data_IF_226791311061
#
_entry.id   IF_226791311061
#
_cell.length_a   1.000
_cell.length_b   1.000
_cell.length_c   1.000
_cell.angle_alpha   90.00
_cell.angle_beta   90.00
_cell.angle_gamma   90.00
#
_symmetry.space_group_name_H-M   'P 1'
#
loop_
_entity.id
_entity.type
_entity.pdbx_description
1 polymer ?
#
# COMPACT_ATOMS: atom_id res chain seq x y z
N UNK A 1 -67.63 34.50 40.38
CA UNK A 1 -67.96 35.58 41.13
C UNK A 1 -67.03 36.52 40.55
N UNK A 2 -67.18 38.07 40.75
CA UNK A 2 -65.98 39.17 40.16
C UNK A 2 -64.64 39.12 39.21
N UNK A 3 -64.38 38.98 38.40
CA UNK A 3 -64.06 40.61 37.39
C UNK A 3 -63.28 41.20 38.67
N UNK A 4 -62.37 41.91 38.02
CA UNK A 4 -61.40 42.73 37.41
C UNK A 4 -60.36 43.59 37.02
N UNK A 5 -60.19 44.24 35.46
CA UNK A 5 -59.98 44.85 34.86
C UNK A 5 -58.95 46.22 35.83
N UNK A 6 -58.08 46.35 35.00
CA UNK A 6 -57.21 48.02 35.02
C UNK A 6 -55.97 47.54 33.87
N UNK A 7 -56.16 48.41 33.43
CA UNK A 7 -55.85 49.09 32.22
C UNK A 7 -54.19 49.85 32.31
N UNK A 8 -53.30 49.71 31.69
CA UNK A 8 -52.57 50.78 31.09
C UNK A 8 -51.50 52.06 31.58
N UNK A 9 -50.40 51.58 31.26
CA UNK A 9 -49.52 52.66 31.43
C UNK A 9 -48.80 52.52 30.38
N UNK A 10 -48.27 53.11 29.50
CA UNK A 10 -47.04 53.58 29.02
C UNK A 10 -45.81 54.79 29.22
N UNK A 11 -44.95 54.37 29.33
CA UNK A 11 -43.88 55.07 29.23
C UNK A 11 -42.59 54.19 28.62
N UNK A 12 -42.20 55.25 27.46
CA UNK A 12 -41.20 55.18 26.52
C UNK A 12 -39.74 55.02 27.84
N UNK A 13 -38.92 54.42 27.60
CA UNK A 13 -37.49 54.02 28.09
C UNK A 13 -36.70 54.08 27.62
N UNK A 14 -35.92 54.76 26.14
CA UNK A 14 -34.69 54.12 25.56
C UNK A 14 -33.63 53.45 26.68
N UNK A 15 -33.58 52.43 26.69
CA UNK A 15 -32.31 51.93 27.12
C UNK A 15 -31.33 51.50 26.13
N UNK A 16 -30.72 52.26 25.93
CA UNK A 16 -29.42 52.02 24.63
C UNK A 16 -28.66 50.87 24.83
N UNK A 17 -28.88 49.65 25.54
CA UNK A 17 -28.16 48.34 25.35
C UNK A 17 -26.77 48.44 24.68
N UNK A 18 -25.83 48.83 25.06
CA UNK A 18 -24.32 48.37 24.11
C UNK A 18 -24.19 47.02 24.53
N UNK A 19 -24.88 46.56 23.42
CA UNK A 19 -24.01 44.70 23.39
C UNK A 19 -22.72 44.73 23.00
N UNK A 20 -22.08 44.66 24.15
CA UNK A 20 -20.61 44.10 23.58
C UNK A 20 -20.66 42.97 23.38
N UNK A 21 -20.55 42.43 22.05
CA UNK A 21 -20.05 41.20 21.64
C UNK A 21 -18.39 41.10 21.82
N UNK A 22 -18.45 40.51 22.89
CA UNK A 22 -17.00 39.82 23.15
C UNK A 22 -16.56 38.66 22.18
N UNK A 23 -16.49 39.16 20.97
CA UNK A 23 -15.47 38.32 20.06
C UNK A 23 -14.23 37.59 20.81
N UNK A 24 -14.95 36.29 21.48
CA UNK A 24 -14.15 35.25 21.50
C UNK A 24 -13.54 34.85 20.26
N UNK A 25 -12.64 35.54 19.86
CA UNK A 25 -11.34 35.64 18.79
C UNK A 25 -10.69 33.74 19.06
N UNK A 26 -11.41 32.55 18.65
CA UNK A 26 -11.06 31.20 18.63
C UNK A 26 -9.59 31.95 18.11
N UNK A 27 -8.35 31.77 18.50
CA UNK A 27 -7.03 31.36 18.29
C UNK A 27 -7.04 29.94 17.62
N UNK A 28 -7.82 29.62 16.79
CA UNK A 28 -6.82 28.89 15.65
C UNK A 28 -6.00 29.11 15.42
N UNK A 29 -4.76 28.81 15.32
CA UNK A 29 -3.83 28.77 15.03
C UNK A 29 -4.26 28.61 13.38
N UNK A 30 -3.78 29.96 12.65
CA UNK A 30 -4.58 29.74 11.13
C UNK A 30 -3.10 28.98 10.85
N UNK A 31 -3.90 27.70 10.04
CA UNK A 31 -2.94 26.71 9.22
C UNK A 31 -2.72 27.58 8.28
N UNK A 32 -0.85 28.00 8.51
CA UNK A 32 -0.26 28.42 7.71
C UNK A 32 -0.83 28.27 6.33
N UNK A 33 -1.35 28.98 4.61
CA UNK A 33 -1.06 28.16 3.91
C UNK A 33 0.33 27.92 3.22
N UNK A 34 0.96 26.86 2.88
CA UNK A 34 2.20 26.40 2.83
C UNK A 34 2.36 26.86 1.01
N UNK A 35 2.72 28.29 1.47
CA UNK A 35 3.23 28.79 -0.11
C UNK A 35 4.22 27.77 -0.69
N UNK A 36 3.64 27.51 -1.64
CA UNK A 36 5.07 26.62 -2.56
C UNK A 36 5.69 27.62 -3.14
N UNK A 37 7.16 27.97 -3.15
CA UNK A 37 7.77 29.17 -4.33
C UNK A 37 8.72 28.29 -4.67
N UNK A 38 8.36 27.96 -6.46
CA UNK A 38 9.26 27.65 -7.39
C UNK A 38 10.58 28.11 -7.67
N UNK A 39 11.22 29.41 -6.83
CA UNK A 39 12.68 30.13 -6.46
C UNK A 39 13.51 29.27 -5.38
N UNK A 40 12.61 28.67 -4.46
CA UNK A 40 12.97 27.60 -3.58
C UNK A 40 13.96 26.87 -4.22
N UNK A 41 13.74 26.14 -5.69
CA UNK A 41 14.59 25.82 -6.46
C UNK A 41 15.67 26.23 -7.35
N UNK A 42 15.94 27.70 -7.61
CA UNK A 42 16.64 28.20 -8.63
C UNK A 42 18.15 27.84 -8.25
N UNK A 43 18.14 27.13 -9.80
CA UNK A 43 19.54 26.77 -10.51
C UNK A 43 20.49 27.67 -10.27
N UNK A 44 20.28 29.41 -10.10
CA UNK A 44 21.28 30.60 -10.32
C UNK A 44 21.62 30.67 -8.58
N UNK A 45 21.11 30.32 -7.80
CA UNK A 45 21.88 30.35 -6.45
C UNK A 45 23.16 29.95 -5.97
N UNK A 46 23.81 28.99 -7.04
CA UNK A 46 25.23 28.21 -6.84
C UNK A 46 25.06 27.23 -5.52
N UNK A 47 23.93 26.86 -4.72
CA UNK A 47 23.76 26.27 -3.75
C UNK A 47 23.43 25.10 -3.88
N UNK A 48 24.20 23.58 -3.79
CA UNK A 48 23.45 22.40 -4.07
C UNK A 48 22.60 22.28 -2.45
N UNK A 49 21.57 21.71 -3.06
CA UNK A 49 20.46 21.30 -2.68
C UNK A 49 20.52 19.85 -1.96
N UNK A 50 20.68 19.33 -0.64
CA UNK A 50 20.97 17.61 -0.69
C UNK A 50 19.26 17.48 -0.54
N UNK A 51 18.80 16.54 -0.36
CA UNK A 51 17.65 15.76 -0.20
C UNK A 51 18.13 14.11 0.55
N UNK A 52 17.23 13.41 1.49
CA UNK A 52 18.05 12.33 1.75
C UNK A 52 16.25 11.38 1.68
N UNK A 53 16.63 9.99 0.98
CA UNK A 53 15.68 9.52 0.54
C UNK A 53 15.57 8.02 1.32
N UNK A 54 14.68 7.80 2.25
CA UNK A 54 14.73 6.23 2.84
C UNK A 54 14.02 5.67 2.27
N UNK A 55 15.18 4.44 2.23
CA UNK A 55 14.01 3.20 1.45
C UNK A 55 14.47 1.67 1.28
N UNK A 56 13.79 1.13 0.97
CA UNK A 56 13.51 -0.68 1.19
C UNK A 56 14.36 -1.28 0.15
N UNK A 57 14.81 -0.48 -1.05
CA UNK A 57 14.86 -1.38 -2.39
C UNK A 57 16.06 -2.33 -2.53
N UNK A 58 16.40 -3.57 -2.80
CA UNK A 58 16.87 -4.54 -2.58
C UNK A 58 16.79 -5.15 -4.13
N UNK A 59 18.32 -5.82 -4.64
CA UNK A 59 18.41 -6.35 -5.98
C UNK A 59 18.26 -5.67 -7.26
N UNK A 60 17.69 -5.77 -8.74
CA UNK A 60 17.32 -5.05 -9.22
C UNK A 60 16.50 -3.48 -8.77
N UNK A 61 15.72 -3.84 -7.79
CA UNK A 61 15.00 -2.75 -7.82
C UNK A 61 15.79 -1.36 -6.83
N UNK A 62 17.08 -1.53 -6.20
CA UNK A 62 17.84 -0.55 -5.59
C UNK A 62 18.52 -0.11 -7.18
N UNK A 63 19.22 -1.18 -7.66
CA UNK A 63 19.63 -0.50 -9.28
C UNK A 63 19.12 0.34 -10.15
N UNK A 64 17.79 -0.12 -10.03
CA UNK A 64 16.49 0.93 -10.53
C UNK A 64 16.67 2.20 -10.47
N UNK A 65 16.58 2.14 -8.86
CA UNK A 65 16.16 3.71 -8.23
C UNK A 65 17.19 4.56 -8.55
N UNK A 66 18.45 3.63 -7.96
CA UNK A 66 19.98 4.50 -8.29
C UNK A 66 20.31 4.74 -9.93
N UNK A 67 19.87 4.56 -10.76
CA UNK A 67 19.81 4.52 -12.25
C UNK A 67 18.88 5.86 -12.62
N UNK A 68 17.45 6.01 -12.07
CA UNK A 68 16.69 6.74 -12.43
C UNK A 68 16.86 8.12 -11.53
N UNK A 69 18.11 7.62 -10.40
CA UNK A 69 18.22 9.07 -9.22
C UNK A 69 19.16 9.64 -10.16
N UNK A 70 20.25 9.01 -10.57
CA UNK A 70 21.11 9.46 -11.41
C UNK A 70 21.02 10.90 -12.81
N UNK A 71 20.20 9.95 -13.56
CA UNK A 71 19.34 10.58 -14.54
C UNK A 71 18.88 12.20 -13.81
N UNK A 72 18.11 11.77 -13.04
CA UNK A 72 17.60 12.78 -11.99
C UNK A 72 18.56 14.05 -11.84
N UNK A 73 19.46 13.97 -11.01
CA UNK A 73 20.51 14.51 -10.88
C UNK A 73 21.31 15.29 -12.19
N UNK A 74 21.68 14.40 -13.16
CA UNK A 74 21.74 14.97 -14.42
C UNK A 74 20.67 15.75 -15.09
N UNK A 75 19.68 15.75 -14.91
CA UNK A 75 18.84 16.84 -15.17
C UNK A 75 18.61 18.17 -14.36
N UNK A 76 18.85 18.03 -13.09
CA UNK A 76 19.02 18.76 -12.01
C UNK A 76 20.02 19.17 -11.13
N UNK A 77 21.88 19.87 -11.81
CA UNK A 77 22.71 19.74 -11.05
C UNK A 77 22.81 20.14 -9.83
N UNK A 78 22.00 20.96 -9.70
CA UNK A 78 22.09 21.55 -8.08
C UNK A 78 21.06 21.06 -7.26
N UNK A 79 20.31 19.95 -7.41
CA UNK A 79 20.04 18.49 -6.54
C UNK A 79 20.89 17.68 -6.27
N UNK A 80 21.03 17.21 -4.82
CA UNK A 80 21.36 16.07 -4.73
C UNK A 80 20.72 15.08 -3.81
N UNK A 81 20.52 13.26 -3.93
CA UNK A 81 19.54 12.76 -3.29
C UNK A 81 20.18 11.68 -3.26
N UNK A 82 20.42 11.53 -1.67
CA UNK A 82 21.18 10.43 -1.24
C UNK A 82 20.61 9.58 -0.75
N UNK A 83 20.29 8.84 -1.69
CA UNK A 83 19.62 7.26 -1.23
C UNK A 83 20.12 6.30 -0.20
N UNK A 84 19.44 6.23 1.03
CA UNK A 84 19.48 5.35 2.20
C UNK A 84 18.84 4.40 2.34
N UNK A 85 19.51 3.21 1.86
CA UNK A 85 18.65 1.71 2.38
C UNK A 85 18.72 1.73 3.69
N UNK A 86 17.61 0.92 4.22
CA UNK A 86 17.37 1.07 5.71
C UNK A 86 16.82 -0.48 5.59
N UNK A 87 16.91 -1.20 5.04
CA UNK A 87 17.08 -3.29 4.80
C UNK A 87 16.24 -3.59 4.50
N UNK A 88 15.30 -3.95 4.55
CA UNK A 88 13.82 -4.16 4.39
C UNK A 88 12.73 -3.69 4.56
N UNK A 89 11.32 -4.24 4.64
CA UNK A 89 10.35 -3.00 4.64
C UNK A 89 9.87 -3.11 6.30
N UNK A 90 10.50 -4.25 7.20
CA UNK A 90 10.55 -4.39 8.55
C UNK A 90 11.23 -3.28 9.06
N UNK A 91 12.65 -3.49 8.66
CA UNK A 91 13.53 -2.55 9.41
C UNK A 91 13.17 -0.95 9.02
N UNK A 92 12.56 -0.59 8.14
CA UNK A 92 12.49 0.43 7.37
C UNK A 92 11.40 1.07 8.37
N UNK A 93 10.43 0.46 8.01
CA UNK A 93 8.93 0.68 8.96
C UNK A 93 9.48 0.72 10.58
N UNK A 94 10.35 -0.02 11.00
CA UNK A 94 10.92 -0.05 12.66
C UNK A 94 11.64 1.64 12.78
N UNK A 95 12.86 1.70 11.85
CA UNK A 95 13.51 2.76 11.79
C UNK A 95 12.78 3.70 12.01
N UNK A 96 11.47 4.16 10.63
CA UNK A 96 10.61 5.50 10.70
C UNK A 96 9.99 5.74 12.50
N UNK A 97 9.53 4.69 12.78
CA UNK A 97 8.99 4.69 13.88
C UNK A 97 9.66 4.87 15.47
N UNK A 98 10.37 4.90 15.40
CA UNK A 98 11.56 5.61 16.17
C UNK A 98 12.18 6.34 16.41
N UNK A 99 12.07 6.76 14.89
CA UNK A 99 12.51 8.03 14.47
C UNK A 99 11.67 9.02 14.53
N UNK A 100 10.40 9.03 14.48
CA UNK A 100 9.21 10.10 14.21
C UNK A 100 8.89 10.28 15.94
N UNK A 101 9.79 9.88 17.25
CA UNK A 101 9.84 10.24 18.37
C UNK A 101 10.51 11.65 18.27
N UNK A 102 11.74 11.67 17.30
CA UNK A 102 12.45 12.71 17.43
C UNK A 102 12.63 13.15 15.96
N UNK A 103 11.64 14.23 15.40
CA UNK A 103 10.99 14.27 13.87
C UNK A 103 12.19 15.05 13.22
N UNK A 104 13.60 15.40 14.10
CA UNK A 104 14.25 16.85 13.43
C UNK A 104 15.79 15.10 13.00
N UNK A 105 15.12 14.55 13.26
CA UNK A 105 16.42 13.12 12.58
C UNK A 105 15.69 12.19 11.70
N UNK A 106 14.28 12.64 10.68
CA UNK A 106 13.97 11.91 9.77
C UNK A 106 14.46 12.74 8.50
N UNK A 107 14.13 11.74 7.59
CA UNK A 107 14.76 12.06 6.00
C UNK A 107 13.83 12.82 5.47
N UNK A 108 14.13 13.90 4.61
CA UNK A 108 13.42 14.59 3.40
C UNK A 108 12.15 13.92 2.95
N UNK A 109 12.10 12.66 2.49
CA UNK A 109 11.30 11.98 2.21
C UNK A 109 11.72 10.46 2.72
N UNK A 110 10.50 9.57 2.35
CA UNK A 110 10.59 8.11 2.68
C UNK A 110 9.75 7.11 1.58
N UNK A 111 9.87 5.88 1.63
CA UNK A 111 8.98 4.86 0.96
C UNK A 111 8.48 4.76 2.77
N UNK A 112 6.93 4.46 2.32
CA UNK A 112 6.08 4.00 3.38
C UNK A 112 4.80 3.53 2.77
N UNK A 113 4.56 2.56 3.77
CA UNK A 113 2.52 1.63 3.16
C UNK A 113 1.95 3.35 4.39
N UNK A 114 0.70 3.83 3.98
CA UNK A 114 0.73 5.13 4.19
C UNK A 114 -0.21 4.80 5.97
N UNK A 115 -0.56 3.68 6.19
CA UNK A 115 -0.62 2.80 7.85
C UNK A 115 0.34 3.13 8.07
N UNK A 116 1.46 3.33 8.42
CA UNK A 116 2.82 3.34 8.72
C UNK A 116 2.48 4.64 9.38
N UNK A 117 2.12 5.78 8.68
CA UNK A 117 2.38 7.11 9.01
C UNK A 117 1.20 7.78 9.28
N UNK A 118 0.32 7.09 9.91
CA UNK A 118 -1.09 7.62 10.15
C UNK A 118 -0.76 8.15 11.59
N UNK A 119 0.31 7.61 12.56
CA UNK A 119 0.38 8.67 13.66
C UNK A 119 1.24 10.71 13.25
N UNK A 120 2.29 9.99 12.10
CA UNK A 120 2.24 11.17 11.81
C UNK A 120 2.03 12.59 10.89
N UNK A 121 0.79 11.59 9.83
CA UNK A 121 0.30 13.03 9.93
C UNK A 121 -0.79 13.56 10.05
N UNK A 122 -1.26 12.78 11.86
CA UNK A 122 -1.91 13.16 12.70
C UNK A 122 -1.42 14.22 13.30
N UNK A 123 -0.18 14.17 13.78
CA UNK A 123 0.74 14.68 14.53
C UNK A 123 0.95 16.23 14.06
N UNK A 124 0.56 16.07 12.15
CA UNK A 124 1.26 17.28 12.06
C UNK A 124 3.02 17.18 11.31
N UNK A 125 3.43 15.88 11.30
CA UNK A 125 5.27 15.71 10.21
C UNK A 125 4.86 15.52 8.71
N UNK A 126 3.62 14.93 8.47
CA UNK A 126 4.10 15.28 7.27
C UNK A 126 3.96 16.48 6.30
N UNK A 127 3.96 16.39 5.15
CA UNK A 127 3.98 17.45 4.43
C UNK A 127 2.84 17.29 3.54
N UNK A 128 1.53 18.27 3.34
CA UNK A 128 0.37 18.11 2.61
C UNK A 128 0.70 18.15 0.91
N UNK A 129 0.26 17.52 0.53
CA UNK A 129 1.67 17.52 -1.23
C UNK A 129 0.49 18.17 -2.24
N UNK A 130 -1.13 18.45 -1.65
CA UNK A 130 -1.91 19.06 -2.32
C UNK A 130 -1.37 20.62 -3.23
N UNK A 131 -0.52 21.57 -2.22
CA UNK A 131 -0.62 22.89 -2.80
C UNK A 131 1.21 22.55 -4.01
N UNK A 132 1.71 21.35 -3.37
CA UNK A 132 2.51 21.39 -4.37
C UNK A 132 1.95 20.52 -6.13
N UNK A 133 0.96 19.92 -5.72
CA UNK A 133 0.72 19.28 -6.72
C UNK A 133 0.10 20.28 -7.92
N UNK A 134 -0.77 20.88 -7.09
CA UNK A 134 -1.99 22.31 -7.85
C UNK A 134 -0.94 23.68 -8.55
N UNK A 135 0.45 23.11 -7.90
CA UNK A 135 1.56 24.46 -8.34
C UNK A 135 1.59 24.60 -9.58
N UNK A 136 1.34 26.11 -10.47
CA UNK A 136 1.24 26.27 -12.04
C UNK A 136 2.67 26.15 -12.17
N UNK A 137 4.07 26.08 -11.52
CA UNK A 137 5.09 26.55 -12.02
C UNK A 137 5.72 24.68 -11.93
N UNK A 138 6.08 24.27 -10.55
CA UNK A 138 6.14 22.53 -10.28
C UNK A 138 5.34 21.70 -10.11
N UNK A 139 4.02 21.99 -10.03
CA UNK A 139 3.30 20.74 -10.12
C UNK A 139 2.98 19.84 -10.80
N UNK A 140 2.68 19.18 -11.23
CA UNK A 140 1.99 17.99 -11.90
C UNK A 140 0.93 18.24 -13.34
N UNK A 141 0.54 19.78 -12.78
CA UNK A 141 -0.38 20.16 -14.27
C UNK A 141 -1.37 19.19 -14.55
N UNK A 142 -2.83 19.77 -15.15
CA UNK A 142 -3.89 18.43 -15.70
C UNK A 142 -3.69 17.44 -16.62
N UNK A 143 -2.56 17.30 -16.89
CA UNK A 143 -1.79 16.54 -17.91
C UNK A 143 -1.25 15.41 -17.04
N UNK A 144 -0.45 15.48 -16.51
CA UNK A 144 0.51 14.97 -16.11
C UNK A 144 0.16 14.04 -14.34
N UNK A 145 -1.10 14.94 -13.81
CA UNK A 145 -1.45 14.93 -12.87
C UNK A 145 -2.82 13.40 -13.06
N UNK A 146 -3.66 13.25 -14.05
CA UNK A 146 -4.39 12.77 -14.86
C UNK A 146 -4.03 11.13 -15.16
N UNK A 147 -2.26 11.62 -15.42
CA UNK A 147 -1.97 10.39 -16.07
C UNK A 147 -1.86 9.21 -15.05
N UNK A 148 -1.79 9.37 -13.62
CA UNK A 148 -1.26 9.03 -12.47
C UNK A 148 -2.71 8.31 -12.34
N UNK A 149 -2.86 7.18 -11.73
CA UNK A 149 -4.12 6.38 -11.96
C UNK A 149 -4.70 6.46 -10.69
N UNK A 150 -5.84 6.84 -11.07
CA UNK A 150 -6.75 6.92 -9.19
C UNK A 150 -6.38 6.33 -8.54
N UNK A 151 -6.74 5.27 -8.35
CA UNK A 151 -6.72 4.41 -7.16
C UNK A 151 -5.66 4.13 -6.52
N UNK A 152 -4.28 4.61 -6.80
CA UNK A 152 -2.90 4.61 -6.41
C UNK A 152 -2.80 5.94 -5.94
N UNK A 153 -3.74 7.22 -6.31
CA UNK A 153 -3.61 8.59 -5.71
C UNK A 153 -4.44 8.06 -4.20
N UNK A 154 -5.11 7.92 -4.35
CA UNK A 154 -6.41 7.50 -3.42
C UNK A 154 -5.54 6.88 -2.45
N UNK A 155 -5.17 5.74 -2.84
CA UNK A 155 -4.32 4.90 -1.97
C UNK A 155 -3.19 5.58 -0.81
N UNK A 156 -2.25 6.52 -1.65
CA UNK A 156 -1.26 7.44 -1.19
C UNK A 156 -2.23 8.52 -0.04
N UNK A 157 -3.35 8.83 0.06
CA UNK A 157 -4.17 9.68 1.25
C UNK A 157 -4.01 9.17 2.67
N UNK A 158 -4.27 10.30 3.96
CA UNK A 158 -4.54 9.92 4.70
C UNK A 158 -5.39 10.99 5.30
N UNK A 159 -6.69 10.08 6.25
CA UNK A 159 -7.66 11.36 6.33
C UNK A 159 -8.06 12.65 5.30
N UNK A 160 -8.06 11.88 4.04
CA UNK A 160 -8.56 12.68 3.28
C UNK A 160 -7.77 13.66 2.65
N UNK A 161 -6.53 13.88 2.97
CA UNK A 161 -5.11 14.72 2.29
C UNK A 161 -4.05 13.81 1.64
N UNK A 162 -3.44 14.54 0.76
CA UNK A 162 -2.71 14.24 -0.19
C UNK A 162 -1.48 13.85 0.52
N UNK A 163 -1.13 12.92 1.17
CA UNK A 163 0.40 13.02 1.81
C UNK A 163 2.14 12.30 0.90
N UNK A 164 1.19 11.29 0.12
CA UNK A 164 2.49 10.94 -0.59
C UNK A 164 1.97 10.84 -2.11
N UNK A 165 3.08 10.33 -3.02
CA UNK A 165 3.20 10.33 -4.00
C UNK A 165 3.09 8.77 -4.71
N UNK A 166 2.08 8.19 -5.33
CA UNK A 166 2.51 6.66 -5.85
C UNK A 166 3.96 6.62 -6.44
N UNK A 167 4.21 5.31 -6.24
CA UNK A 167 5.24 5.08 -6.73
C UNK A 167 5.93 3.31 -7.33
N UNK A 168 5.84 2.43 -6.16
CA UNK A 168 6.22 1.05 -6.43
C UNK A 168 5.24 0.55 -5.92
N UNK A 169 4.15 0.60 -7.08
CA UNK A 169 2.90 -0.33 -6.94
C UNK A 169 2.84 -1.68 -7.38
N UNK A 170 2.18 -2.46 -7.01
CA UNK A 170 2.05 -4.14 -7.17
C UNK A 170 0.51 -4.44 -6.42
N UNK A 171 0.23 -5.57 -6.71
CA UNK A 171 -1.15 -6.35 -6.58
C UNK A 171 -0.67 -7.74 -6.77
N UNK A 172 -1.54 -9.03 -6.41
CA UNK A 172 -1.55 -10.40 -6.87
C UNK A 172 -2.06 -10.90 -7.94
N UNK A 173 -1.02 -11.48 -8.10
CA UNK A 173 -1.12 -12.48 -9.10
C UNK A 173 -1.18 -14.19 -8.79
N UNK A 174 -1.61 -15.30 -9.61
CA UNK A 174 -1.18 -16.73 -9.38
C UNK A 174 -0.35 -16.77 -10.75
N UNK A 175 1.00 -16.96 -10.32
CA UNK A 175 2.21 -17.62 -10.44
C UNK A 175 1.71 -19.49 -10.92
N UNK A 176 1.71 -19.64 -11.74
CA UNK A 176 1.61 -21.30 -12.15
C UNK A 176 3.03 -21.95 -13.08
N UNK A 177 3.38 -22.86 -12.82
CA UNK A 177 3.83 -24.31 -13.37
C UNK A 177 3.56 -24.61 -14.65
N UNK A 178 3.47 -24.87 -16.02
CA UNK A 178 2.29 -24.90 -16.90
C UNK A 178 2.90 -26.43 -17.04
N UNK A 179 4.48 -26.47 -17.01
CA UNK A 179 4.71 -28.12 -17.20
C UNK A 179 4.03 -28.92 -16.30
N UNK A 180 3.52 -28.63 -15.02
CA UNK A 180 2.94 -29.80 -13.83
C UNK A 180 1.42 -29.93 -13.70
N UNK A 181 1.00 -28.14 -14.17
CA UNK A 181 -0.19 -28.21 -14.42
C UNK A 181 -0.48 -29.19 -16.09
N UNK A 182 -0.11 -29.48 -16.97
CA UNK A 182 0.21 -30.16 -17.95
C UNK A 182 0.22 -31.64 -17.64
N UNK A 183 1.04 -31.83 -16.69
CA UNK A 183 1.40 -33.38 -16.59
C UNK A 183 0.58 -34.15 -15.80
N UNK A 184 -0.20 -33.01 -15.00
CA UNK A 184 -1.43 -33.88 -14.16
C UNK A 184 -2.79 -33.70 -14.98
N UNK A 185 -2.76 -32.64 -15.83
CA UNK A 185 -4.00 -32.57 -16.59
C UNK A 185 -5.16 -31.72 -15.74
N UNK A 186 -4.34 -30.29 -14.99
CA UNK A 186 -5.08 -29.97 -14.22
C UNK A 186 -5.14 -27.73 -15.36
N UNK A 187 -6.68 -27.85 -15.59
CA UNK A 187 -6.14 -26.52 -15.61
C UNK A 187 -6.34 -25.21 -15.00
N UNK A 188 -5.85 -24.25 -15.69
CA UNK A 188 -5.42 -22.70 -14.81
C UNK A 188 -6.94 -22.27 -13.99
N UNK A 189 -6.47 -22.15 -12.88
CA UNK A 189 -7.77 -21.94 -12.01
C UNK A 189 -8.26 -20.53 -11.93
N UNK A 190 -9.34 -20.30 -12.16
CA UNK A 190 -10.15 -18.67 -12.76
C UNK A 190 -10.35 -18.42 -11.15
N UNK A 191 -11.12 -19.29 -10.25
CA UNK A 191 -11.53 -18.87 -9.09
C UNK A 191 -10.98 -19.52 -7.37
N UNK A 192 -11.24 -19.24 -6.47
CA UNK A 192 -10.65 -19.47 -5.34
C UNK A 192 -10.98 -21.38 -5.04
N UNK A 193 -12.45 -21.44 -5.70
CA UNK A 193 -13.05 -22.87 -5.65
C UNK A 193 -12.21 -23.66 -6.60
N UNK A 194 -11.76 -23.26 -7.94
CA UNK A 194 -11.10 -24.02 -8.79
C UNK A 194 -9.70 -23.99 -8.23
N UNK A 195 -8.89 -23.17 -6.93
CA UNK A 195 -8.00 -23.03 -6.63
C UNK A 195 -7.78 -24.29 -5.92
N UNK A 196 -8.66 -24.48 -5.09
CA UNK A 196 -8.49 -25.43 -4.51
C UNK A 196 -8.39 -27.14 -4.83
N UNK A 197 -9.74 -27.18 -6.23
CA UNK A 197 -9.85 -28.51 -6.48
C UNK A 197 -8.38 -28.44 -7.13
N UNK A 198 -7.64 -27.85 -8.15
CA UNK A 198 -6.42 -28.26 -8.65
C UNK A 198 -5.73 -28.43 -7.92
N UNK A 199 -5.93 -27.77 -6.84
CA UNK A 199 -4.46 -28.33 -5.44
C UNK A 199 -4.46 -29.49 -5.01
N UNK A 200 -5.72 -29.70 -4.86
CA UNK A 200 -6.04 -31.16 -4.52
C UNK A 200 -5.31 -32.02 -5.72
N UNK A 201 -5.95 -32.08 -6.73
CA UNK A 201 -5.70 -33.10 -7.67
C UNK A 201 -4.02 -33.28 -8.01
N UNK A 202 -3.88 -32.00 -7.77
CA UNK A 202 -2.17 -32.22 -8.38
C UNK A 202 -1.87 -32.77 -7.01
N UNK A 203 -1.82 -32.66 -5.87
CA UNK A 203 -1.14 -33.00 -4.81
C UNK A 203 -1.25 -34.74 -4.52
N UNK A 204 -2.98 -35.27 -5.36
CA UNK A 204 -3.03 -36.48 -5.22
C UNK A 204 -2.12 -37.45 -6.13
N UNK A 205 -2.44 -37.02 -7.41
CA UNK A 205 -1.74 -37.06 -8.64
C UNK A 205 -0.11 -37.45 -8.62
N UNK A 206 0.26 -36.51 -7.75
CA UNK A 206 1.78 -36.46 -7.58
C UNK A 206 2.26 -37.50 -6.67
N UNK A 207 1.03 -38.42 -6.19
CA UNK A 207 1.32 -38.64 -4.63
C UNK A 207 1.89 -38.44 -3.39
N UNK A 208 1.52 -36.90 -3.10
CA UNK A 208 2.08 -35.97 -2.07
C UNK A 208 2.96 -35.23 -2.69
N UNK A 209 3.86 -35.75 -3.52
CA UNK A 209 5.13 -35.13 -3.97
C UNK A 209 5.06 -33.65 -4.22
N UNK A 210 4.07 -32.92 -4.83
CA UNK A 210 3.80 -31.46 -5.33
C UNK A 210 3.34 -30.92 -4.62
N UNK A 211 3.06 -29.99 -3.72
CA UNK A 211 2.12 -28.91 -3.02
C UNK A 211 1.30 -28.26 -4.59
N UNK A 212 -0.15 -28.19 -4.03
CA UNK A 212 -1.23 -27.26 -5.55
C UNK A 212 -0.58 -26.45 -5.13
N UNK A 213 -1.27 -25.10 -4.26
CA UNK A 213 -0.86 -24.13 -4.04
C UNK A 213 -0.15 -23.69 -2.69
N UNK A 214 0.85 -22.34 -2.97
CA UNK A 214 1.25 -22.00 -1.84
C UNK A 214 0.86 -20.40 -1.61
N UNK A 215 1.25 -20.02 -0.37
CA UNK A 215 0.43 -18.40 0.07
C UNK A 215 1.46 -17.83 0.85
N UNK A 216 2.06 -16.78 0.73
CA UNK A 216 2.79 -15.80 1.40
C UNK A 216 2.76 -14.72 2.49
N UNK A 217 1.30 -14.07 2.07
CA UNK A 217 0.54 -12.70 2.46
C UNK A 217 -0.55 -12.95 3.08
N UNK A 218 -0.31 -13.82 4.18
CA UNK A 218 -1.53 -14.29 4.75
C UNK A 218 -2.92 -13.20 5.11
N UNK A 219 -2.20 -12.41 5.69
CA UNK A 219 -2.67 -11.09 6.14
C UNK A 219 -3.68 -10.74 4.85
N UNK A 220 -3.26 -10.51 3.80
CA UNK A 220 -3.59 -10.13 2.34
C UNK A 220 -5.39 -10.98 1.90
N UNK A 221 -4.67 -12.04 1.98
CA UNK A 221 -5.47 -13.45 2.09
C UNK A 221 -7.18 -12.55 2.39
N UNK A 222 -7.04 -13.07 3.68
CA UNK A 222 -7.94 -12.51 4.63
C UNK A 222 -8.43 -11.43 4.43
N UNK A 223 -8.06 -10.50 4.34
CA UNK A 223 -8.82 -9.14 3.85
C UNK A 223 -9.27 -9.27 2.39
N UNK A 224 -8.61 -9.91 1.45
CA UNK A 224 -9.64 -9.99 0.27
C UNK A 224 -10.44 -10.77 0.65
N UNK A 225 -10.35 -12.08 1.03
CA UNK A 225 -11.66 -13.13 1.42
C UNK A 225 -12.60 -12.10 2.15
N UNK A 226 -12.48 -11.84 2.90
CA UNK A 226 -13.59 -10.27 3.96
C UNK A 226 -14.12 -9.31 2.63
N UNK A 227 -13.51 -8.89 1.80
CA UNK A 227 -13.82 -8.00 0.49
C UNK A 227 -15.04 -8.93 -0.14
N UNK A 228 -14.83 -10.14 -0.35
CA UNK A 228 -15.75 -11.00 -0.99
C UNK A 228 -17.19 -11.34 -0.38
N UNK A 229 -16.72 -10.69 0.96
CA UNK A 229 -18.21 -11.08 1.37
C UNK A 229 -18.69 -9.38 2.02
N UNK A 230 -18.40 -8.29 1.06
CA UNK A 230 -18.59 -7.15 1.67
C UNK A 230 -18.22 -6.75 2.87
N UNK A 231 -17.47 -7.35 3.67
CA UNK A 231 -16.50 -6.30 4.92
C UNK A 231 -14.93 -6.19 4.89
N UNK A 232 -15.03 -4.87 5.38
CA UNK A 232 -13.83 -4.12 5.18
C UNK A 232 -12.89 -4.00 6.54
N UNK A 233 -11.63 -4.30 6.05
CA UNK A 233 -11.03 -4.45 7.68
C UNK A 233 -10.82 -3.16 8.50
N UNK A 234 -11.19 -3.06 9.18
CA UNK A 234 -11.64 -2.14 10.13
C UNK A 234 -11.86 -2.79 11.36
N UNK A 235 -11.75 -1.99 12.70
CA UNK A 235 -12.05 -2.65 14.10
C UNK A 235 -13.45 -2.70 13.89
N UNK A 236 -14.59 -2.78 13.35
CA UNK A 236 -15.31 -3.03 13.56
C UNK A 236 -15.60 -4.57 12.91
N UNK A 237 -14.73 -4.86 12.41
CA UNK A 237 -14.61 -6.75 11.86
C UNK A 237 -14.84 -7.58 12.71
N UNK A 238 -15.57 -8.11 12.57
CA UNK A 238 -16.13 -9.23 13.49
C UNK A 238 -15.64 -10.67 13.06
N UNK A 239 -13.89 -10.58 13.73
CA UNK A 239 -13.34 -12.25 13.28
C UNK A 239 -13.10 -13.29 13.48
N UNK A 240 -14.89 -13.15 14.53
CA UNK A 240 -15.39 -14.95 14.65
C UNK A 240 -16.64 -15.14 14.03
N UNK A 241 -16.75 -14.47 12.95
CA UNK A 241 -17.95 -14.37 11.76
C UNK A 241 -17.90 -15.54 11.45
N UNK A 242 -19.29 -16.07 10.78
CA UNK A 242 -19.90 -17.00 10.21
C UNK A 242 -18.47 -16.81 8.95
N UNK A 243 -18.61 -15.81 8.22
CA UNK A 243 -18.25 -15.66 6.58
C UNK A 243 -16.31 -15.80 6.82
N UNK A 244 -16.05 -14.82 8.09
CA UNK A 244 -14.53 -14.95 8.74
C UNK A 244 -14.05 -16.46 8.83
N UNK A 245 -14.67 -17.26 9.22
CA UNK A 245 -14.62 -18.87 9.14
C UNK A 245 -14.52 -19.27 8.45
N UNK A 246 -15.34 -18.96 7.24
CA UNK A 246 -15.34 -19.74 6.10
C UNK A 246 -14.00 -19.33 5.08
N UNK A 247 -13.54 -17.69 5.21
CA UNK A 247 -12.45 -17.48 4.44
C UNK A 247 -10.83 -18.18 5.48
N UNK A 248 -10.84 -18.39 6.80
CA UNK A 248 -9.88 -19.39 7.26
C UNK A 248 -10.16 -20.72 7.13
N UNK A 249 -11.08 -20.91 7.05
CA UNK A 249 -11.61 -22.23 6.67
C UNK A 249 -10.97 -23.38 5.80
N UNK A 250 -10.82 -22.16 4.68
CA UNK A 250 -10.48 -22.34 3.15
C UNK A 250 -9.15 -22.55 3.19
N UNK A 251 -7.96 -21.62 4.07
CA UNK A 251 -6.94 -22.20 3.81
C UNK A 251 -5.78 -23.60 4.98
N UNK A 252 -6.93 -23.42 6.13
CA UNK A 252 -6.36 -24.23 6.99
C UNK A 252 -6.61 -25.67 7.04
N UNK A 253 -7.85 -25.86 5.91
CA UNK A 253 -8.33 -27.30 5.21
C UNK A 253 -7.14 -27.65 4.52
N UNK A 254 -6.66 -26.42 3.37
CA UNK A 254 -5.89 -27.14 2.37
C UNK A 254 -4.51 -27.20 2.83
N UNK A 255 -3.76 -26.67 3.84
CA UNK A 255 -2.79 -26.98 4.95
C UNK A 255 -2.78 -27.76 5.71
N UNK A 256 -3.95 -28.18 6.08
CA UNK A 256 -3.93 -29.85 7.18
C UNK A 256 -4.22 -30.49 6.26
N UNK A 257 -4.85 -30.68 5.29
CA UNK A 257 -4.50 -31.65 4.30
C UNK A 257 -3.41 -31.92 3.28
N UNK A 258 -2.49 -30.87 3.14
CA UNK A 258 -1.05 -30.96 2.66
C UNK A 258 -1.22 -30.49 1.05
N UNK A 259 -2.40 -30.02 0.67
CA UNK A 259 -2.66 -29.37 -0.74
C UNK A 259 -2.61 -27.80 -0.59
N UNK A 260 -2.15 -27.13 -0.01
CA UNK A 260 -1.87 -25.95 0.11
C UNK A 260 -0.64 -26.11 1.48
N UNK A 261 0.72 -24.73 0.84
CA UNK A 261 1.73 -24.68 1.88
C UNK A 261 1.43 -23.39 1.91
N UNK A 262 2.05 -22.70 3.45
CA UNK A 262 2.74 -21.19 3.57
C UNK A 262 3.87 -21.63 3.29
N UNK A 263 4.16 -19.45 3.49
CA UNK A 263 5.81 -19.80 3.20
C UNK A 263 6.65 -19.87 4.75
N UNK A 264 5.71 -19.66 5.98
CA UNK A 264 6.62 -19.82 7.16
C UNK A 264 7.96 -19.26 7.08
N UNK A 265 8.88 -19.84 7.49
CA UNK A 265 10.14 -19.23 8.08
C UNK A 265 11.05 -18.63 6.50
N UNK A 266 10.46 -19.01 5.51
CA UNK A 266 11.18 -18.74 4.13
C UNK A 266 10.31 -17.43 4.11
N UNK A 267 9.53 -17.00 4.44
CA UNK A 267 8.73 -15.38 3.62
C UNK A 267 8.16 -15.48 2.79
N UNK A 268 8.69 -16.11 1.53
CA UNK A 268 8.02 -15.85 0.05
C UNK A 268 7.79 -17.66 -0.41
N UNK A 269 6.94 -17.07 -1.61
CA UNK A 269 6.48 -18.80 -1.92
C UNK A 269 7.85 -18.57 -3.42
N UNK A 270 8.20 -18.12 -3.87
CA UNK A 270 9.00 -17.89 -5.39
C UNK A 270 9.73 -19.27 -5.27
N UNK A 271 10.48 -19.49 -3.85
CA UNK A 271 11.86 -20.84 -3.73
C UNK A 271 10.87 -21.88 -4.20
N UNK A 272 9.77 -21.90 -2.73
CA UNK A 272 9.59 -23.72 -3.20
C UNK A 272 8.78 -23.51 -4.71
N UNK A 273 8.17 -22.41 -5.21
CA UNK A 273 7.78 -22.60 -6.24
C UNK A 273 8.48 -22.98 -7.97
N UNK A 274 10.12 -21.83 -7.68
CA UNK A 274 11.22 -22.35 -8.35
C UNK A 274 11.61 -23.79 -8.66
N UNK A 275 11.58 -24.63 -7.39
CA UNK A 275 12.23 -25.72 -7.11
C UNK A 275 11.60 -26.53 -7.44
N UNK A 276 10.04 -26.44 -7.97
CA UNK A 276 8.79 -27.51 -8.68
C UNK A 276 8.97 -28.05 -7.25
N UNK A 277 8.52 -27.41 -6.11
CA UNK A 277 7.69 -27.94 -4.61
C UNK A 277 6.62 -28.00 -4.90
N UNK A 278 5.97 -26.52 -5.61
CA UNK A 278 4.70 -26.25 -5.58
C UNK A 278 4.26 -25.43 -6.74
N UNK A 279 3.51 -26.26 -7.40
CA UNK A 279 2.72 -26.08 -8.27
C UNK A 279 2.51 -24.92 -8.92
N UNK A 280 1.98 -23.85 -8.15
CA UNK A 280 1.34 -22.66 -8.41
C UNK A 280 1.07 -22.09 -6.87
N UNK A 281 1.43 -20.59 -6.95
CA UNK A 281 1.24 -19.35 -5.93
C UNK A 281 0.31 -18.16 -6.21
N UNK A 282 -0.42 -17.61 -5.03
CA UNK A 282 -0.79 -16.71 -5.21
C UNK A 282 -0.01 -15.42 -4.36
N UNK A 283 0.63 -14.49 -5.29
CA UNK A 283 1.69 -13.69 -4.45
C UNK A 283 1.78 -11.87 -5.76
N UNK A 284 2.81 -11.18 -5.18
CA UNK A 284 3.40 -10.15 -5.13
C UNK A 284 3.44 -10.45 -6.80
N UNK A 285 2.49 -9.08 -7.75
CA UNK A 285 3.43 -9.24 -9.13
C UNK A 285 4.54 -8.63 -9.81
N UNK A 286 5.43 -8.03 -8.36
CA UNK A 286 6.59 -8.14 -8.01
C UNK A 286 7.84 -8.94 -7.99
N UNK A 287 6.77 -10.27 -7.60
CA UNK A 287 8.05 -11.38 -7.09
C UNK A 287 8.28 -11.79 -8.54
N UNK A 288 8.01 -11.71 -9.45
CA UNK A 288 8.34 -12.01 -11.01
C UNK A 288 10.14 -12.07 -11.35
N UNK A 289 10.69 -10.98 -10.61
CA UNK A 289 12.00 -10.67 -10.80
C UNK A 289 12.76 -11.53 -10.02
N UNK A 290 12.03 -12.32 -8.84
CA UNK A 290 13.21 -13.52 -8.38
C UNK A 290 12.64 -14.36 -8.96
N UNK A 291 11.58 -14.86 -9.73
CA UNK A 291 11.44 -16.43 -10.43
C UNK A 291 12.10 -15.87 -12.13
N UNK A 292 12.13 -15.15 -12.26
CA UNK A 292 13.53 -15.14 -13.44
C UNK A 292 14.54 -15.35 -13.95
N UNK A 293 15.40 -14.91 -12.30
CA UNK A 293 17.01 -15.52 -12.48
C UNK A 293 16.87 -17.20 -12.32
N UNK A 294 15.96 -17.89 -11.61
CA UNK A 294 15.81 -19.05 -11.18
C UNK A 294 15.95 -19.76 -12.63
N UNK A 295 15.17 -19.36 -13.83
CA UNK A 295 14.93 -19.94 -15.03
C UNK A 295 14.11 -21.21 -15.12
N UNK A 296 13.35 -21.02 -13.86
CA UNK A 296 11.82 -21.99 -14.17
C UNK A 296 11.29 -21.45 -14.70
N UNK A 297 10.37 -22.53 -15.44
CA UNK A 297 9.20 -22.68 -15.91
C UNK A 297 8.05 -22.28 -15.55
N UNK A 298 7.92 -20.71 -15.87
CA UNK A 298 6.42 -20.45 -15.46
C UNK A 298 5.38 -19.62 -16.14
N UNK A 299 4.03 -19.78 -15.87
CA UNK A 299 3.40 -18.30 -16.45
C UNK A 299 2.68 -17.96 -15.30
N UNK A 300 1.58 -17.02 -15.44
CA UNK A 300 1.24 -15.89 -14.86
C UNK A 300 -0.27 -15.60 -15.11
N UNK A 301 -1.55 -15.73 -14.21
CA UNK A 301 -2.63 -16.02 -14.71
C UNK A 301 -3.20 -14.46 -13.60
N UNK A 302 -4.31 -14.03 -13.86
CA UNK A 302 -5.16 -13.11 -12.91
C UNK A 302 -5.32 -14.16 -11.28
N UNK A 303 -5.23 -12.95 -10.65
CA UNK A 303 -5.56 -13.79 -9.11
C UNK A 303 -6.86 -14.32 -9.43
N UNK A 304 -7.63 -15.19 -8.69
CA UNK A 304 -8.67 -15.99 -9.27
C UNK A 304 -9.54 -15.32 -8.03
N UNK A 305 -9.79 -14.35 -8.05
CA UNK A 305 -10.73 -13.83 -6.90
C UNK A 305 -11.00 -12.33 -7.85
N UNK A 306 -12.40 -11.59 -7.88
CA UNK A 306 -12.81 -10.64 -7.92
C UNK A 306 -11.94 -9.39 -7.54
N UNK A 307 -12.11 -9.38 -6.08
CA UNK A 307 -11.32 -8.47 -5.56
C UNK A 307 -9.65 -8.48 -5.62
N UNK A 308 -9.13 -7.51 -5.40
CA UNK A 308 -7.32 -7.61 -5.63
C UNK A 308 -7.08 -6.41 -4.51
N UNK A 309 -6.47 -6.38 -3.77
CA UNK A 309 -5.49 -5.47 -3.16
C UNK A 309 -4.53 -4.75 -3.25
N UNK A 310 -4.53 -3.47 -3.42
CA UNK A 310 -3.46 -2.48 -3.77
C UNK A 310 -2.46 -2.77 -2.94
N UNK A 311 -1.20 -3.17 -3.58
CA UNK A 311 0.09 -3.18 -2.59
C UNK A 311 1.24 -2.26 -2.76
N UNK A 312 1.95 -2.34 -2.17
CA UNK A 312 3.31 -1.37 -2.35
C UNK A 312 3.12 0.24 -1.73
N UNK A 313 4.61 0.36 -1.97
CA UNK A 313 4.66 1.50 -0.89
C UNK A 313 4.39 3.27 -1.55
N UNK A 314 4.21 4.54 -1.37
CA UNK A 314 4.37 5.70 -1.97
C UNK A 314 5.72 6.41 -1.14
N UNK A 315 6.10 7.27 -1.83
CA UNK A 315 7.13 8.13 -1.28
C UNK A 315 6.20 9.24 -0.41
N UNK A 316 6.72 9.51 0.53
CA UNK A 316 6.08 10.30 1.11
C UNK A 316 7.48 11.66 1.94
N UNK A 317 6.92 13.13 2.22
CA UNK A 317 7.57 14.13 2.35
C UNK A 317 7.25 14.74 3.89
N UNK A 318 8.50 14.46 4.65
CA UNK A 318 8.41 15.16 6.33
C UNK A 318 8.49 16.76 6.37
N UNK A 319 8.09 17.38 7.09
CA UNK A 319 7.88 18.53 7.22
C UNK A 319 9.25 19.45 7.99
N UNK A 320 9.81 18.59 8.85
CA UNK A 320 11.77 18.75 9.28
C UNK A 320 12.34 19.47 8.29
N UNK A 321 12.16 18.81 7.08
CA UNK A 321 12.76 19.37 5.70
C UNK A 321 12.74 20.89 5.43
N UNK A 322 13.64 21.96 4.77
CA UNK A 322 13.79 23.27 4.58
C UNK A 322 12.89 23.61 3.48
N UNK A 323 12.32 24.24 3.22
CA UNK A 323 11.33 24.77 1.89
C UNK A 323 12.18 24.54 0.71
N UNK A 324 13.32 24.48 0.32
CA UNK A 324 14.20 24.11 -0.48
C UNK A 324 14.26 22.73 -0.84
N UNK A 325 14.66 22.12 0.17
CA UNK A 325 14.31 20.55 0.10
C UNK A 325 13.32 20.16 -0.10
N UNK A 326 11.73 20.32 0.54
CA UNK A 326 10.87 20.29 -0.04
C UNK A 326 10.44 20.34 -1.25
N UNK A 327 10.32 21.87 -1.90
CA UNK A 327 10.81 21.83 -3.35
C UNK A 327 11.40 20.68 -4.26
N UNK A 328 12.60 21.00 -3.82
CA UNK A 328 13.57 19.62 -4.79
C UNK A 328 12.70 18.16 -5.09
N UNK A 329 12.76 17.66 -3.79
CA UNK A 329 12.08 16.36 -3.38
C UNK A 329 10.76 16.01 -3.80
N UNK A 330 9.81 17.18 -4.31
CA UNK A 330 8.58 17.43 -4.56
C UNK A 330 8.80 17.01 -6.30
N UNK A 331 10.05 17.49 -6.88
CA UNK A 331 10.34 17.89 -8.23
C UNK A 331 11.03 16.02 -8.85
N UNK A 332 11.92 15.54 -7.77
CA UNK A 332 12.09 14.16 -7.89
C UNK A 332 11.37 13.32 -7.88
N UNK A 333 9.96 13.71 -6.71
CA UNK A 333 9.40 12.34 -6.48
C UNK A 333 8.28 12.85 -7.72
N UNK A 334 8.13 13.91 -8.52
CA UNK A 334 7.24 13.81 -9.85
C UNK A 334 8.17 13.46 -11.30
N UNK A 335 9.28 13.44 -10.76
CA UNK A 335 10.32 12.86 -12.03
C UNK A 335 9.91 11.40 -12.12
N UNK A 336 9.73 11.15 -10.83
CA UNK A 336 9.65 9.14 -10.49
C UNK A 336 8.54 8.68 -11.20
N UNK A 337 7.59 9.51 -11.53
CA UNK A 337 6.29 9.19 -12.17
C UNK A 337 5.86 9.51 -13.50
N UNK A 338 7.40 10.16 -14.19
CA UNK A 338 7.60 10.39 -15.69
C UNK A 338 6.88 8.68 -16.21
N UNK A 339 6.67 9.09 -17.56
CA UNK A 339 6.26 8.44 -18.65
C UNK A 339 7.53 7.06 -18.38
N UNK A 340 8.54 7.37 -18.45
CA UNK A 340 10.23 6.88 -18.90
C UNK A 340 10.56 6.15 -17.88
N UNK A 341 10.37 6.84 -17.03
CA UNK A 341 10.96 6.46 -15.47
C UNK A 341 9.72 5.44 -15.49
N UNK A 342 8.79 5.46 -14.91
CA UNK A 342 8.01 4.34 -14.76
C UNK A 342 7.91 2.95 -16.02
N UNK A 343 8.01 3.57 -17.26
CA UNK A 343 8.26 2.31 -17.85
C UNK A 343 9.72 1.06 -17.65
N UNK A 344 10.84 2.10 -17.17
CA UNK A 344 11.92 1.49 -17.09
C UNK A 344 11.97 1.02 -15.57
N UNK A 345 10.98 1.80 -14.65
CA UNK A 345 10.86 0.95 -13.28
C UNK A 345 10.08 -0.46 -13.40
N UNK A 346 9.36 -0.29 -14.19
CA UNK A 346 8.24 -1.52 -14.91
C UNK A 346 9.07 -2.84 -15.11
N UNK A 347 9.56 -2.32 -16.09
CA UNK A 347 10.74 -3.41 -17.00
C UNK A 347 11.95 -3.88 -16.14
N UNK A 348 12.45 -2.79 -14.69
CA UNK A 348 13.46 -3.75 -14.08
C UNK A 348 13.19 -4.28 -13.30
N UNK A 349 11.94 -3.89 -12.17
CA UNK A 349 11.55 -4.72 -11.29
C UNK A 349 10.14 -5.43 -11.19
N UNK A 350 9.68 -5.32 -11.99
CA UNK A 350 8.53 -6.29 -11.96
C UNK A 350 7.14 -5.31 -11.49
N UNK A 351 7.19 -3.91 -10.58
CA UNK A 351 6.03 -3.11 -10.27
C UNK A 351 5.40 -2.88 -11.33
N UNK A 352 4.32 -2.44 -10.93
CA UNK A 352 3.38 -1.84 -11.90
C UNK A 352 3.38 -0.14 -12.08
N UNK A 353 3.15 -0.25 -13.20
CA UNK A 353 3.52 1.48 -13.69
C UNK A 353 2.23 2.29 -12.93
N UNK A 354 2.70 3.13 -11.75
CA UNK A 354 1.61 4.38 -11.48
C UNK A 354 1.61 5.57 -12.84
N UNK A 355 1.77 5.82 -13.74
CA UNK A 355 0.94 6.06 -15.00
C UNK A 355 0.40 5.08 -15.45
N UNK A 356 -0.52 6.28 -15.90
CA UNK A 356 -1.82 5.15 -16.70
C UNK A 356 -1.36 5.28 -18.52
N UNK A 357 -0.73 5.89 -18.71
CA UNK A 357 0.08 5.83 -20.29
C UNK A 357 0.70 4.37 -20.46
N UNK A 358 1.41 4.45 -19.38
CA UNK A 358 2.65 3.48 -19.42
C UNK A 358 1.62 2.23 -19.32
N UNK A 359 1.34 1.98 -17.95
CA UNK A 359 0.22 0.74 -17.50
C UNK A 359 -0.64 -0.13 -18.31
N UNK A 360 -1.48 1.06 -19.54
CA UNK A 360 -1.96 1.14 -20.60
C UNK A 360 -1.31 0.71 -21.93
N UNK A 361 -0.21 1.05 -22.00
CA UNK A 361 0.62 0.90 -23.20
C UNK A 361 1.49 -0.57 -24.01
N UNK A 362 1.12 -0.87 -25.07
CA UNK A 362 1.71 -1.88 -25.84
C UNK A 362 3.12 -2.10 -25.27
N UNK A 363 4.04 -1.04 -25.42
CA UNK A 363 5.32 -1.27 -24.90
C UNK A 363 5.61 -1.93 -23.58
N UNK A 364 4.10 -1.72 -22.44
CA UNK A 364 4.43 -2.31 -21.00
C UNK A 364 3.75 -3.29 -21.40
N UNK A 365 2.57 -3.88 -21.51
CA UNK A 365 1.65 -5.09 -21.96
C UNK A 365 3.03 -6.24 -22.46
N UNK A 366 3.66 -5.60 -23.62
CA UNK A 366 4.48 -6.68 -24.26
C UNK A 366 5.99 -6.95 -23.61
N UNK A 367 6.56 -6.26 -22.56
CA UNK A 367 7.88 -6.47 -22.22
C UNK A 367 8.21 -7.32 -22.49
N UNK A 368 9.45 -7.72 -23.13
CA UNK A 368 10.19 -9.24 -23.49
C UNK A 368 10.61 -9.74 -22.05
N UNK A 369 10.38 -10.76 -21.98
CA UNK A 369 10.92 -11.88 -20.95
C UNK A 369 9.80 -11.29 -19.65
N UNK A 370 8.95 -10.81 -19.62
CA UNK A 370 8.05 -10.88 -18.73
C UNK A 370 6.59 -11.34 -18.83
N UNK A 371 5.98 -11.70 -18.00
CA UNK A 371 4.56 -12.43 -17.96
C UNK A 371 3.60 -11.36 -17.22
N UNK A 372 3.95 -10.59 -16.62
CA UNK A 372 3.24 -10.15 -15.35
C UNK A 372 2.35 -8.91 -16.06
N UNK A 373 3.07 -8.29 -16.90
CA UNK A 373 2.21 -6.96 -17.29
C UNK A 373 1.25 -7.15 -18.39
N UNK A 374 1.27 -7.99 -18.68
CA UNK A 374 0.08 -8.74 -19.99
C UNK A 374 -1.00 -8.69 -19.00
N UNK A 375 -0.60 -9.55 -17.88
CA UNK A 375 -2.58 -9.94 -16.93
C UNK A 375 -2.52 -8.67 -15.99
N UNK A 376 -1.86 -7.78 -15.18
CA UNK A 376 -1.76 -6.94 -14.54
C UNK A 376 -2.47 -5.30 -15.34
N UNK A 377 -2.38 -5.11 -16.56
CA UNK A 377 -2.46 -4.14 -17.29
C UNK A 377 -3.61 -3.61 -16.84
N UNK A 378 -4.53 -4.29 -16.92
CA UNK A 378 -6.23 -3.97 -16.19
C UNK A 378 -6.69 -3.99 -15.01
N UNK A 379 -5.77 -4.50 -14.18
CA UNK A 379 -6.10 -5.07 -12.69
C UNK A 379 -6.88 -3.91 -11.85
N UNK A 380 -6.41 -2.56 -12.43
CA UNK A 380 -6.77 -1.47 -11.40
C UNK A 380 -7.70 -1.18 -10.96
N UNK A 381 -9.18 -1.96 -11.94
CA UNK A 381 -10.60 -1.13 -11.98
C UNK A 381 -10.77 -2.29 -10.93
N UNK A 382 -10.49 -2.66 -10.14
CA UNK A 382 -11.26 -3.55 -8.99
C UNK A 382 -10.09 -3.82 -8.14
N UNK A 383 -9.11 -2.78 -8.10
CA UNK A 383 -8.69 -2.55 -6.73
C UNK A 383 -8.72 -2.03 -5.67
N UNK A 384 -9.01 -2.43 -4.21
CA UNK A 384 -9.22 -1.95 -3.39
C UNK A 384 -7.70 -1.62 -2.34
N UNK A 385 -7.84 -0.62 -1.78
CA UNK A 385 -6.99 -0.25 -0.82
C UNK A 385 -7.16 -0.95 0.52
N UNK A 386 -6.27 -0.92 1.81
CA UNK A 386 -7.05 -1.08 3.29
C UNK A 386 -7.12 0.34 3.56
N UNK A 387 -8.11 0.04 4.70
CA UNK A 387 -8.35 1.25 5.42
C UNK A 387 -7.43 1.85 6.68
N UNK A 388 -6.88 3.42 6.13
CA UNK A 388 -6.15 4.24 6.79
C UNK A 388 -6.32 4.81 7.76
N UNK A 389 -6.31 3.88 8.83
CA UNK A 389 -7.30 4.61 10.22
C UNK A 389 -6.35 4.30 11.45
N UNK A 390 -6.53 4.84 12.79
CA UNK A 390 -5.74 4.61 14.01
C UNK A 390 -6.21 3.10 14.17
N UNK A 391 -4.67 2.35 14.05
CA UNK A 391 -4.12 1.18 14.86
C UNK A 391 -4.61 0.16 13.87
N UNK A 392 -4.53 0.53 12.05
CA UNK A 392 -4.78 -0.29 11.40
C UNK A 392 -3.82 -1.19 10.86
N UNK A 393 -2.71 -0.21 10.98
CA UNK A 393 -0.99 -1.15 10.72
C UNK A 393 -0.96 -2.04 11.85
N UNK A 394 -0.72 -2.19 13.23
CA UNK A 394 -0.76 -2.97 13.93
C UNK A 394 -1.79 -3.87 14.12
N UNK A 395 -2.76 -3.60 14.26
CA UNK A 395 -3.76 -4.78 13.67
C UNK A 395 -4.18 -5.73 12.44
N UNK A 396 -3.07 -5.29 11.46
CA UNK A 396 -2.72 -5.79 10.11
C UNK A 396 -1.54 -6.50 10.11
N UNK A 397 -0.54 -6.00 10.50
CA UNK A 397 0.66 -7.23 11.39
C UNK A 397 0.42 -8.19 12.38
N UNK A 398 -0.87 -7.65 13.14
CA UNK A 398 -0.86 -8.70 14.49
C UNK A 398 -2.30 -9.91 13.54
N UNK A 399 -2.81 -9.88 12.59
CA UNK A 399 -3.60 -10.46 11.49
C UNK A 399 -2.66 -11.63 10.98
N UNK A 400 -1.68 -11.03 10.62
CA UNK A 400 -0.56 -12.01 9.64
C UNK A 400 -0.25 -13.02 10.97
N UNK A 401 0.24 -12.90 11.64
CA UNK A 401 0.57 -13.57 12.89
C UNK A 401 -0.37 -14.24 13.60
N UNK A 402 -1.88 -13.94 13.33
CA UNK A 402 -3.05 -14.79 13.62
C UNK A 402 -3.46 -15.47 12.30
N UNK A 403 -3.15 -15.26 11.74
CA UNK A 403 -3.71 -16.38 10.58
C UNK A 403 -2.12 -17.32 10.32
N UNK A 404 -1.49 -16.96 10.75
CA UNK A 404 0.08 -17.88 10.88
C UNK A 404 -0.09 -19.13 12.16
N UNK A 405 -0.67 -18.37 13.42
CA UNK A 405 -0.77 -19.50 14.25
C UNK A 405 -2.17 -19.99 14.06
N UNK A 406 -3.09 -20.07 13.44
CA UNK A 406 -4.49 -20.96 13.43
C UNK A 406 -3.59 -21.82 12.31
N UNK A 407 -3.20 -21.52 10.93
CA UNK A 407 -2.59 -22.44 9.84
C UNK A 407 -1.30 -23.66 10.35
N UNK A 408 -0.71 -22.59 11.36
CA UNK A 408 0.31 -23.96 11.79
C UNK A 408 -0.26 -24.59 12.80
N UNK A 409 -1.13 -24.69 13.08
CA UNK A 409 -1.98 -25.67 14.60
C UNK A 409 -3.13 -26.58 13.84
N UNK A 410 -2.58 -27.06 13.13
CA UNK A 410 -3.80 -28.23 11.91
C UNK A 410 -4.60 -29.51 12.41
N UNK A 411 -4.32 -29.31 14.09
CA UNK A 411 -5.15 -30.43 14.94
C UNK A 411 -5.72 -29.71 16.29
N UNK A 412 -5.66 -28.69 16.23
CA UNK A 412 -5.94 -27.77 17.17
C UNK A 412 -6.99 -27.84 17.01
N UNK A 413 -8.39 -27.54 18.14
CA UNK A 413 -9.77 -26.72 18.01
C UNK A 413 -9.95 -25.79 17.21
N UNK A 414 -10.17 -25.50 16.03
CA UNK A 414 -10.05 -24.30 15.22
C UNK A 414 -10.88 -23.20 15.66
N UNK A 415 -11.89 -23.46 16.05
CA UNK A 415 -13.02 -22.75 16.70
C UNK A 415 -12.55 -21.76 17.81
N UNK A 416 -11.52 -22.57 19.01
CA UNK A 416 -11.15 -22.49 19.86
C UNK A 416 -10.09 -21.34 19.78
N UNK A 417 -9.81 -21.56 18.78
CA UNK A 417 -8.22 -20.88 18.80
C UNK A 417 -8.83 -19.84 17.86
N UNK A 418 -9.69 -19.66 16.85
CA UNK A 418 -10.55 -18.53 16.32
C UNK A 418 -10.58 -17.58 17.58
N UNK A 419 -11.68 -17.82 18.43
CA UNK A 419 -12.37 -16.84 18.97
C UNK A 419 -10.91 -16.47 20.24
N UNK A 420 -10.04 -17.54 20.70
CA UNK A 420 -9.25 -16.65 21.49
C UNK A 420 -7.90 -15.84 20.42
N UNK A 421 -7.99 -15.96 18.69
CA UNK A 421 -7.08 -14.65 18.24
C UNK A 421 -8.40 -13.32 18.40
N UNK A 422 -9.85 -13.73 18.15
CA UNK A 422 -10.57 -12.54 17.61
C UNK A 422 -9.87 -11.39 19.26
N UNK A 423 -9.65 -11.97 20.28
CA UNK A 423 -9.48 -11.20 21.12
C UNK A 423 -8.16 -10.31 21.02
N UNK A 424 -6.85 -11.18 20.68
CA UNK A 424 -6.15 -10.86 20.03
C UNK A 424 -5.94 -8.95 19.24
N UNK A 425 -6.43 -9.69 18.15
CA UNK A 425 -6.98 -9.13 16.77
C UNK A 425 -8.00 -7.33 17.82
N UNK A 426 -8.45 -7.29 18.72
CA UNK A 426 -9.52 -6.67 19.19
C UNK A 426 -8.70 -5.95 20.02
N UNK A 427 -7.49 -6.44 20.79
CA UNK A 427 -6.88 -5.65 21.46
C UNK A 427 -5.61 -4.58 20.62
N UNK A 428 -5.19 -5.37 19.43
CA UNK A 428 -4.09 -4.95 18.54
C UNK A 428 -4.78 -3.39 17.80
N UNK A 429 -6.25 -3.49 17.84
CA UNK A 429 -6.86 -2.06 17.17
C UNK A 429 -6.90 -0.83 18.36
N UNK A 430 -7.04 -1.59 19.54
CA UNK A 430 -7.45 -0.76 20.73
C UNK A 430 -6.11 -0.07 21.54
N UNK A 431 -5.09 -0.96 20.71
CA UNK A 431 -3.39 -0.01 21.46
C UNK A 431 -3.26 1.37 21.00
#
# INVERSE_FOLDING_TARGET
>A
MKKRNWRLGTILGLAVAMLTVFALGSNRPKQGTFAVHADDVSTKTGKKITITFWNAMSGSASTALKQMTADFEKAHPNIEVKLENQGDYSDLQGKLNSTMQNPSNLPTITQAYPQWLYTAATNGQLVDLKPYFDNSKIGFGSIQRSNIAKPFLEGATINGKQYGVPFNKSTEVLFYNPDILNKYGVKVPKTMAQLKQASKEIYEKSNHKVVGAGFDALNNYYVIGMKGYGDSFTSKLNFDSKDSKKVINYYADGVKDGYFQIAGAQKYMYLPFTNGKVAMFVGSSSSEQYIKPAHANYAVAARPSKNNLQQGTDIYMFKNASKAQRTAAFEYMKFLTEPKQQLYWAKTTGYMPVNNQVLKSNSYKNLAGTKVPAVVSNSTENMFTMPVVKNSNTAFVQLNQIMQDILTHPNSNRNQLIKQNAQKLKSAWNQ
#
